data_IF_672146560680
#
_entry.id   IF_672146560680
#
_cell.length_a   1.000
_cell.length_b   1.000
_cell.length_c   1.000
_cell.angle_alpha   90.00
_cell.angle_beta   90.00
_cell.angle_gamma   90.00
#
_symmetry.space_group_name_H-M   'P 1'
#
loop_
_entity.id
_entity.type
_entity.pdbx_description
1 polymer ?
#
# COMPACT_ATOMS: atom_id res chain seq x y z
N UNK A 1 -7.58 -6.97 -17.61
CA UNK A 1 -5.92 -6.27 -17.06
C UNK A 1 -6.42 -4.57 -16.97
N UNK A 2 -6.29 -4.25 -16.26
CA UNK A 2 -6.08 -2.63 -15.66
C UNK A 2 -4.45 -2.16 -16.16
N UNK A 3 -4.25 -0.89 -16.53
CA UNK A 3 -3.17 0.00 -16.81
C UNK A 3 -2.69 0.94 -15.61
N UNK A 4 -1.97 0.68 -14.95
CA UNK A 4 -1.52 1.79 -13.91
C UNK A 4 -1.57 3.46 -14.92
N UNK A 5 -2.00 4.09 -14.02
CA UNK A 5 -1.57 5.26 -14.57
C UNK A 5 -0.83 6.12 -13.62
N UNK A 6 -0.25 7.03 -13.81
CA UNK A 6 1.15 7.58 -13.30
C UNK A 6 0.88 9.23 -13.16
N UNK A 7 1.00 9.65 -12.01
CA UNK A 7 0.56 10.93 -11.21
C UNK A 7 2.06 11.33 -10.62
N UNK A 8 2.74 12.86 -10.58
CA UNK A 8 3.98 13.72 -10.16
C UNK A 8 3.09 14.34 -8.66
N UNK A 9 3.15 13.85 -7.54
CA UNK A 9 2.83 14.22 -6.34
C UNK A 9 2.95 13.66 -5.43
N UNK A 10 2.08 14.12 -4.05
CA UNK A 10 2.16 13.70 -2.91
C UNK A 10 1.10 12.51 -3.10
N UNK A 11 1.60 11.02 -2.53
CA UNK A 11 0.65 10.20 -2.66
C UNK A 11 -0.60 10.64 -1.17
N UNK A 12 0.20 11.39 -0.05
CA UNK A 12 -0.98 11.48 0.85
C UNK A 12 -1.50 12.74 0.97
N UNK A 13 -1.45 13.36 -0.52
CA UNK A 13 -2.62 14.73 -0.75
C UNK A 13 -3.49 13.73 -1.11
N UNK A 14 -3.96 12.46 -1.29
CA UNK A 14 -5.19 11.75 -1.83
C UNK A 14 -6.19 11.62 -0.80
N UNK A 15 -7.27 12.10 -0.56
CA UNK A 15 -7.91 12.43 0.66
C UNK A 15 -9.12 11.45 0.23
N UNK A 16 -9.27 10.72 -0.87
CA UNK A 16 -10.75 9.95 -1.08
C UNK A 16 -10.20 8.42 -1.98
N UNK A 17 -10.70 7.31 -1.56
CA UNK A 17 -10.55 5.95 -1.90
C UNK A 17 -9.41 5.00 -1.15
N UNK A 18 -8.13 4.31 -1.77
CA UNK A 18 -7.50 3.40 -1.11
C UNK A 18 -6.53 3.93 -1.52
N UNK A 19 -5.50 4.06 -0.21
CA UNK A 19 -3.74 4.81 -0.41
C UNK A 19 -3.51 3.24 -0.09
N UNK A 20 -2.29 2.58 -0.49
CA UNK A 20 -1.58 0.95 -0.03
C UNK A 20 -0.10 1.17 -0.16
N UNK A 21 0.27 1.14 1.04
CA UNK A 21 1.70 0.80 0.96
C UNK A 21 2.14 -0.14 1.41
N UNK A 22 3.49 -0.34 1.36
CA UNK A 22 4.20 -1.78 1.93
C UNK A 22 4.58 -1.82 2.78
N UNK A 23 4.61 -2.80 4.00
CA UNK A 23 4.97 -2.62 5.46
C UNK A 23 5.71 -3.88 5.28
N UNK A 24 7.34 -3.92 6.30
CA UNK A 24 7.57 -5.43 6.81
C UNK A 24 6.50 -6.14 7.93
N UNK A 25 7.06 -6.89 7.96
CA UNK A 25 6.33 -8.22 9.01
C UNK A 25 6.84 -8.06 10.73
N UNK A 26 7.91 -7.11 11.24
CA UNK A 26 8.73 -6.59 12.08
C UNK A 26 7.47 -5.37 12.86
N UNK A 27 7.35 -5.03 12.69
CA UNK A 27 6.08 -4.14 13.12
C UNK A 27 6.71 -2.25 13.74
N UNK A 28 8.31 -2.69 12.38
CA UNK A 28 9.09 -1.46 12.25
C UNK A 28 8.47 0.07 11.43
N UNK A 29 8.25 1.07 11.36
CA UNK A 29 8.05 2.17 10.00
C UNK A 29 8.83 3.03 10.23
N UNK A 30 9.92 2.97 10.18
CA UNK A 30 10.91 3.69 10.50
C UNK A 30 11.83 4.20 9.14
N UNK A 31 10.86 4.22 7.65
CA UNK A 31 12.01 5.08 6.99
C UNK A 31 10.62 4.74 5.33
N UNK A 32 10.96 5.80 4.73
CA UNK A 32 10.14 6.01 3.25
C UNK A 32 8.65 6.52 3.55
N UNK A 33 8.02 5.78 3.02
CA UNK A 33 6.67 6.26 3.07
C UNK A 33 5.98 5.68 3.77
N UNK A 34 6.20 4.27 4.42
CA UNK A 34 6.06 4.31 5.98
C UNK A 34 5.84 5.66 7.17
N UNK A 35 7.07 6.44 7.09
CA UNK A 35 7.01 7.40 7.99
C UNK A 35 5.94 8.31 7.46
N UNK A 36 5.93 8.91 5.97
CA UNK A 36 5.22 9.55 5.68
C UNK A 36 3.45 9.08 6.08
N UNK A 37 3.19 8.49 6.25
CA UNK A 37 1.79 7.01 6.72
C UNK A 37 1.63 7.13 7.60
N UNK A 38 2.42 7.28 8.56
CA UNK A 38 2.83 7.02 10.12
C UNK A 38 2.55 8.69 10.59
N UNK A 39 3.13 9.17 10.01
CA UNK A 39 2.64 10.81 10.49
C UNK A 39 1.53 11.63 9.85
N UNK A 40 1.25 11.38 8.66
CA UNK A 40 0.22 11.51 8.29
C UNK A 40 -1.22 11.17 8.75
N UNK A 41 -1.21 9.67 9.34
CA UNK A 41 -2.55 8.83 9.36
C UNK A 41 -1.30 8.04 11.13
N UNK A 42 -1.00 8.49 12.04
CA UNK A 42 -0.98 7.77 13.16
C UNK A 42 -1.76 6.90 13.43
N UNK A 43 -2.99 6.36 13.29
CA UNK A 43 -3.94 5.52 13.55
C UNK A 43 -3.11 4.08 12.76
N UNK A 44 -3.25 4.55 11.20
CA UNK A 44 -2.08 3.54 10.67
C UNK A 44 -1.20 2.67 10.90
N UNK A 45 -0.38 3.80 11.98
CA UNK A 45 0.63 2.66 12.90
C UNK A 45 0.44 2.38 13.80
N UNK A 46 -0.82 2.69 14.58
CA UNK A 46 -1.19 2.26 15.85
C UNK A 46 -1.91 0.65 15.74
N UNK A 47 -2.83 0.45 15.00
CA UNK A 47 -3.44 -0.43 14.03
C UNK A 47 -2.31 -1.62 14.00
N UNK A 48 -1.08 -1.27 12.67
CA UNK A 48 -0.13 -2.14 12.66
C UNK A 48 0.77 -2.60 13.80
N UNK A 49 0.76 -1.74 14.73
CA UNK A 49 1.48 -2.00 16.31
C UNK A 49 0.91 -3.07 17.10
N UNK A 50 -0.90 -3.21 16.86
CA UNK A 50 -1.37 -3.72 17.51
C UNK A 50 -1.60 -5.25 17.12
N UNK A 51 -1.90 -5.37 16.10
CA UNK A 51 -1.91 -6.31 15.29
C UNK A 51 -0.46 -7.65 15.21
N UNK A 52 0.96 -6.42 15.31
CA UNK A 52 2.12 -7.26 15.57
C UNK A 52 2.31 -7.82 17.18
N UNK A 53 1.85 -6.74 17.34
CA UNK A 53 1.90 -7.30 19.50
C UNK A 53 1.13 -8.85 19.60
N UNK A 54 -0.34 -8.67 18.97
CA UNK A 54 -1.51 -9.75 19.77
C UNK A 54 -1.82 -10.65 19.01
N UNK A 55 -1.39 -10.75 17.71
CA UNK A 55 -1.24 -12.20 16.63
C UNK A 55 -0.31 -12.31 15.43
N UNK A 56 0.77 -11.30 15.54
CA UNK A 56 1.37 -11.30 14.54
C UNK A 56 1.15 -10.63 13.18
N UNK A 57 1.96 -9.92 12.33
CA UNK A 57 2.10 -10.02 11.09
C UNK A 57 1.76 -10.94 10.15
N UNK A 58 1.70 -11.02 9.01
CA UNK A 58 1.49 -12.16 8.14
C UNK A 58 1.99 -11.74 6.70
N UNK A 59 3.04 -11.80 6.39
CA UNK A 59 3.26 -11.59 4.67
C UNK A 59 2.87 -12.21 3.59
N UNK A 60 2.20 -11.44 3.04
CA UNK A 60 0.99 -11.69 1.75
C UNK A 60 -0.04 -10.83 2.26
N UNK A 61 -0.33 -10.36 3.35
CA UNK A 61 -1.62 -9.76 4.14
C UNK A 61 -1.64 -8.65 4.01
N UNK A 62 -2.71 -8.27 3.49
CA UNK A 62 -3.18 -6.40 3.92
C UNK A 62 -4.33 -6.21 4.82
N UNK A 63 -3.88 -5.31 5.65
CA UNK A 63 -4.41 -4.94 6.55
C UNK A 63 -5.06 -3.32 6.56
N UNK A 64 -6.82 -3.33 6.11
CA UNK A 64 -7.47 -2.13 6.19
C UNK A 64 -7.00 -1.43 7.45
N UNK A 65 -6.92 0.00 7.53
CA UNK A 65 -7.23 1.12 8.32
C UNK A 65 -8.60 1.88 7.87
N UNK A 66 -9.21 2.14 8.61
CA UNK A 66 -10.44 3.16 8.31
C UNK A 66 -10.03 4.08 8.44
N UNK A 67 -10.50 5.31 7.98
CA UNK A 67 -9.82 6.92 8.42
C UNK A 67 -11.12 7.76 7.74
N UNK A 68 -11.67 7.24 7.36
CA UNK A 68 -13.00 7.81 7.39
C UNK A 68 -13.82 7.57 6.28
N UNK A 69 -15.28 7.89 5.85
CA UNK A 69 -16.31 7.07 4.83
C UNK A 69 -15.38 7.36 3.40
N UNK A 70 -14.60 8.10 3.34
CA UNK A 70 -14.14 8.36 1.75
C UNK A 70 -12.75 7.38 2.20
N UNK A 71 -11.52 7.39 2.91
CA UNK A 71 -10.34 6.99 2.65
C UNK A 71 -9.86 5.41 3.20
N UNK A 72 -9.51 4.59 2.94
CA UNK A 72 -9.00 3.55 3.46
C UNK A 72 -7.75 3.91 3.30
N UNK A 73 -6.59 3.52 4.59
CA UNK A 73 -5.64 3.34 3.93
C UNK A 73 -4.91 1.54 4.60
N UNK A 74 -4.37 1.21 3.86
CA UNK A 74 -4.11 -0.20 3.83
C UNK A 74 -2.41 -0.26 4.25
N UNK A 75 -2.37 -1.28 5.34
CA UNK A 75 -0.71 -1.70 5.05
C UNK A 75 -0.75 -3.19 4.73
N UNK A 76 -0.17 -2.96 3.62
CA UNK A 76 0.21 -4.24 2.82
C UNK A 76 1.39 -5.24 3.53
N UNK A 77 1.97 -6.13 3.91
CA UNK A 77 2.56 -6.86 4.05
C UNK A 77 3.39 -7.25 3.29
N UNK A 78 4.33 -6.58 2.39
CA UNK A 78 4.96 -7.09 0.83
C UNK A 78 6.43 -7.38 1.38
N UNK A 79 6.73 -7.49 2.96
CA UNK A 79 8.23 -8.21 3.14
C UNK A 79 8.07 -8.63 4.53
N UNK A 80 9.25 -9.27 4.81
CA UNK A 80 9.18 -9.57 6.31
C UNK A 80 10.28 -9.30 6.85
N UNK A 81 11.08 -8.77 6.74
CA UNK A 81 11.98 -7.59 6.90
C UNK A 81 12.04 -6.62 6.43
N UNK A 82 13.22 -5.81 6.93
CA UNK A 82 13.63 -4.27 6.42
C UNK A 82 15.09 -4.53 6.50
N UNK A 83 15.78 -3.60 5.73
CA UNK A 83 16.67 -3.06 5.30
C UNK A 83 17.22 -2.68 3.69
N UNK A 84 18.12 -2.82 3.09
CA UNK A 84 18.18 -2.42 1.90
C UNK A 84 19.74 -2.73 1.23
N UNK A 85 20.43 -3.99 2.07
CA UNK A 85 21.27 -5.02 1.27
C UNK A 85 21.02 -6.04 0.11
N UNK A 86 19.97 -6.58 0.34
CA UNK A 86 18.91 -7.22 -0.97
C UNK A 86 17.89 -7.18 -0.79
N UNK A 87 17.39 -7.85 -2.16
CA UNK A 87 15.77 -7.43 -2.23
C UNK A 87 15.09 -8.12 -1.00
N UNK A 88 14.02 -7.39 -0.22
CA UNK A 88 13.29 -7.55 0.77
C UNK A 88 11.73 -7.86 0.11
N UNK A 89 11.37 -7.55 -0.84
CA UNK A 89 10.18 -7.60 -1.42
C UNK A 89 10.22 -8.51 -1.77
N UNK A 90 8.47 -9.15 -1.61
CA UNK A 90 8.13 -10.88 -1.82
C UNK A 90 6.93 -10.74 -2.95
N UNK A 91 7.15 -11.03 -4.28
CA UNK A 91 6.58 -10.61 -5.47
C UNK A 91 5.12 -11.58 -5.12
N UNK A 92 5.52 -12.58 -4.71
CA UNK A 92 3.98 -13.30 -3.78
C UNK A 92 3.24 -12.88 -3.19
N UNK A 93 3.82 -11.93 -2.12
CA UNK A 93 3.10 -11.05 -0.65
C UNK A 93 2.60 -9.90 -2.04
N UNK A 94 3.15 -9.40 -2.59
CA UNK A 94 2.35 -8.47 -3.34
C UNK A 94 1.26 -8.64 -3.97
N UNK A 95 0.96 -9.81 -4.77
CA UNK A 95 0.23 -10.63 -5.40
C UNK A 95 -0.55 -10.60 -4.61
N UNK A 96 -0.64 -11.27 -3.37
CA UNK A 96 -1.51 -12.19 -2.46
C UNK A 96 -2.31 -10.54 -2.15
N UNK A 97 -1.70 -9.30 -1.65
CA UNK A 97 -1.95 -8.10 -0.95
C UNK A 97 -2.60 -7.69 -1.67
N UNK A 98 -2.63 -7.51 -2.97
CA UNK A 98 -3.71 -6.85 -4.16
C UNK A 98 -5.24 -7.46 -4.35
N UNK A 99 -4.89 -9.18 -4.25
CA UNK A 99 -5.61 -10.19 -3.95
C UNK A 99 -7.06 -9.77 -3.39
N UNK A 100 -6.51 -9.60 -2.25
CA UNK A 100 -7.00 -9.57 -0.63
C UNK A 100 -7.88 -8.05 -1.09
N UNK A 101 -7.27 -6.75 -1.14
CA UNK A 101 -7.76 -4.92 -1.48
C UNK A 101 -8.79 -5.37 -2.49
N UNK A 102 -8.66 -6.09 -3.42
CA UNK A 102 -10.11 -6.39 -4.60
C UNK A 102 -11.05 -7.10 -4.57
N UNK A 103 -10.73 -8.07 -3.72
CA UNK A 103 -11.90 -8.54 -2.99
C UNK A 103 -12.75 -7.76 -1.98
N UNK A 104 -11.97 -6.97 -0.52
CA UNK A 104 -12.23 -6.22 -0.17
C UNK A 104 -13.22 -4.56 -0.81
N UNK A 105 -12.95 -4.21 -1.81
CA UNK A 105 -13.77 -3.11 -3.06
C UNK A 105 -14.85 -4.28 -3.09
N UNK A 106 -14.87 -5.11 -3.95
CA UNK A 106 -15.40 -5.65 -4.80
C UNK A 106 -16.96 -5.75 -3.79
N UNK A 107 -16.76 -6.47 -2.05
CA UNK A 107 -17.61 -6.67 -0.89
C UNK A 107 -18.24 -4.99 -1.68
N UNK A 108 -18.05 -4.45 -1.00
CA UNK A 108 -18.52 -3.06 -0.78
C UNK A 108 -19.06 -2.60 -1.62
N UNK A 109 -18.74 -2.67 -2.92
CA UNK A 109 -19.28 -2.47 -4.17
C UNK A 109 -20.85 -3.17 -3.65
N UNK A 110 -20.94 -4.23 -3.61
CA UNK A 110 -21.80 -5.93 -3.35
C UNK A 110 -23.33 -4.37 -2.24
N UNK A 111 -22.74 -4.43 -1.22
CA UNK A 111 -23.14 -4.17 0.20
C UNK A 111 -24.01 -2.42 -0.12
N UNK A 112 -23.30 -1.95 -0.76
CA UNK A 112 -23.81 -0.50 -0.73
C UNK A 112 -24.15 0.45 0.22
N UNK A 113 -22.96 0.03 1.53
CA UNK A 113 -23.08 0.86 2.36
C UNK A 113 -22.01 1.21 2.78
N UNK A 114 -21.56 2.73 3.54
CA UNK A 114 -19.99 2.80 3.74
C UNK A 114 -19.18 2.53 2.91
N UNK A 115 -18.98 2.56 1.54
CA UNK A 115 -18.14 2.08 1.06
C UNK A 115 -16.85 3.54 0.82
N UNK A 116 -15.43 3.65 0.82
CA UNK A 116 -14.68 4.29 0.33
C UNK A 116 -14.88 4.12 -1.33
N UNK A 117 -14.53 5.24 -2.13
CA UNK A 117 -14.72 5.17 -3.48
C UNK A 117 -13.52 4.21 -4.37
N UNK A 118 -13.63 3.53 -5.08
CA UNK A 118 -13.09 2.28 -5.38
C UNK A 118 -11.50 2.44 -6.31
N UNK A 119 -11.24 4.18 -6.07
CA UNK A 119 -9.71 4.13 -6.49
C UNK A 119 -8.40 3.49 -5.67
N UNK A 120 -7.54 3.14 -6.40
CA UNK A 120 -6.29 2.79 -5.75
C UNK A 120 -5.06 3.49 -5.79
N UNK A 121 -4.64 4.16 -4.93
CA UNK A 121 -3.63 4.79 -5.05
C UNK A 121 -2.17 4.31 -4.41
N UNK A 122 -0.88 4.42 -5.09
CA UNK A 122 0.16 3.69 -5.00
C UNK A 122 1.75 4.44 -4.81
N UNK A 123 2.46 4.23 -4.37
CA UNK A 123 3.94 4.74 -4.56
C UNK A 123 4.02 3.43 -5.21
N UNK A 124 5.76 3.43 -5.31
CA UNK A 124 6.73 2.41 -6.16
C UNK A 124 6.87 1.57 -5.43
N UNK A 125 5.59 0.80 -4.90
CA UNK A 125 5.53 0.13 -3.73
C UNK A 125 6.94 -1.25 -3.53
N UNK A 126 7.00 -1.54 -2.99
CA UNK A 126 8.26 -2.90 -3.26
C UNK A 126 9.55 -2.72 -3.78
N UNK A 127 9.43 -1.34 -4.87
CA UNK A 127 10.57 -0.95 -5.53
C UNK A 127 11.92 -0.25 -5.03
N UNK A 128 11.25 0.92 -4.01
CA UNK A 128 12.59 1.48 -3.64
C UNK A 128 13.00 0.79 -2.22
N UNK A 129 12.96 0.90 -1.17
CA UNK A 129 13.89 0.15 0.14
C UNK A 129 13.54 -1.28 -0.02
N UNK A 130 12.52 -1.56 -0.93
CA UNK A 130 12.16 -3.11 -0.70
C UNK A 130 13.12 -3.69 -2.10
N UNK A 131 13.65 -3.33 -2.41
CA UNK A 131 14.89 -3.47 -3.60
C UNK A 131 14.02 -4.38 -4.89
N UNK A 132 12.91 -4.82 -4.69
CA UNK A 132 12.39 -5.49 -6.35
C UNK A 132 12.49 -4.28 -7.15
N UNK A 133 11.99 -4.77 -8.43
CA UNK A 133 12.04 -5.09 -9.72
C UNK A 133 10.39 -4.33 -10.01
N UNK A 134 10.67 -3.31 -10.06
CA UNK A 134 9.07 -2.26 -10.32
C UNK A 134 8.44 -3.10 -11.72
N UNK A 135 9.05 -3.38 -13.03
CA UNK A 135 8.25 -4.03 -13.95
C UNK A 135 7.51 -5.28 -13.78
N UNK A 136 8.25 -6.17 -12.81
CA UNK A 136 7.63 -7.24 -12.32
C UNK A 136 6.69 -6.84 -11.29
N UNK A 137 6.70 -6.03 -9.85
CA UNK A 137 5.84 -5.20 -9.09
C UNK A 137 4.55 -4.65 -10.22
N UNK A 138 4.60 -4.18 -11.21
CA UNK A 138 3.83 -3.22 -12.07
C UNK A 138 2.60 -4.01 -12.41
N UNK A 139 3.30 -5.23 -13.31
CA UNK A 139 2.67 -6.30 -14.07
C UNK A 139 1.94 -7.19 -12.93
N UNK A 140 2.39 -7.47 -11.98
CA UNK A 140 1.58 -8.36 -11.19
C UNK A 140 0.23 -7.73 -10.11
N UNK A 141 0.68 -6.17 -10.32
CA UNK A 141 -0.73 -5.16 -10.00
C UNK A 141 -1.51 -5.12 -10.90
N UNK A 142 -1.14 -5.15 -12.40
CA UNK A 142 -1.99 -4.88 -13.12
C UNK A 142 -2.73 -6.09 -13.74
N UNK A 143 -2.45 -6.98 -13.52
CA UNK A 143 -2.88 -8.10 -13.57
C UNK A 143 -3.92 -8.95 -12.75
N UNK A 144 -3.57 -8.34 -11.50
CA UNK A 144 -4.60 -8.98 -10.10
C UNK A 144 -5.76 -7.74 -10.23
N UNK A 145 -5.22 -6.81 -10.26
CA UNK A 145 -7.01 -5.51 -9.80
C UNK A 145 -7.30 -5.23 -11.03
N UNK A 146 -8.67 -4.91 -10.67
CA UNK A 146 -10.16 -5.06 -11.10
C UNK A 146 -10.62 -3.39 -11.16
N UNK A 147 -10.28 -2.57 -10.16
CA UNK A 147 -10.52 -1.17 -10.15
C UNK A 147 -9.19 -0.21 -11.12
N UNK A 148 -8.78 0.82 -10.93
CA UNK A 148 -8.48 2.01 -11.08
C UNK A 148 -7.47 2.44 -9.82
N UNK A 149 -5.96 1.77 -10.92
CA UNK A 149 -4.50 1.85 -10.14
C UNK A 149 -3.92 3.22 -10.43
N UNK A 150 -3.36 4.11 -9.29
CA UNK A 150 -2.94 5.38 -9.83
C UNK A 150 -1.17 5.42 -9.42
N UNK A 151 -0.47 5.24 -9.76
CA UNK A 151 1.11 5.50 -8.74
C UNK A 151 1.02 7.01 -8.99
N UNK A 152 1.44 7.17 -7.46
CA UNK A 152 2.08 8.52 -7.34
C UNK A 152 3.93 8.85 -7.27
N UNK A 153 4.04 9.40 -7.98
CA UNK A 153 5.43 9.99 -8.08
C UNK A 153 6.14 10.83 -6.90
N UNK A 154 7.19 11.08 -6.56
CA UNK A 154 7.61 11.91 -5.82
C UNK A 154 7.92 13.08 -6.47
N UNK A 155 7.50 14.54 -6.65
CA UNK A 155 7.96 15.77 -7.48
C UNK A 155 9.57 15.81 -7.19
N UNK A 156 10.59 15.24 -8.17
CA UNK A 156 11.95 14.89 -7.69
C UNK A 156 12.62 16.65 -7.83
N UNK A 157 11.52 17.43 -8.33
CA UNK A 157 12.22 19.41 -8.72
C UNK A 157 12.12 19.61 -7.59
N UNK A 158 11.98 19.33 -6.58
CA UNK A 158 11.64 19.88 -5.02
C UNK A 158 13.21 19.04 -4.03
N UNK A 159 13.28 17.99 -4.36
CA UNK A 159 14.48 17.30 -3.65
C UNK A 159 15.61 17.47 -4.16
N UNK A 160 15.91 17.88 -5.27
CA UNK A 160 17.27 18.38 -6.52
C UNK A 160 17.95 19.80 -5.95
N UNK A 161 17.30 20.21 -5.46
CA UNK A 161 17.84 21.93 -5.02
C UNK A 161 18.12 21.74 -3.20
#
# INVERSE_FOLDING_TARGET
MIKIQTKIGNLLSVKTGHIVHGCNAQGVMGSGVAVAVKTAYPKAYHEYLDIHEDEGLVLGKAYPVFINSQLMVWNAITQDNFGSAKRMVSYDAIQTCFEEINAHIALGLESMAHRQPNEVHIPMIGAARGGGNWEIIREIIEQTMDYPVTLWLPDDTVTTL
#
